data_IF_550635648523
#
_entry.id   IF_550635648523
#
_cell.length_a   1.000
_cell.length_b   1.000
_cell.length_c   1.000
_cell.angle_alpha   90.00
_cell.angle_beta   90.00
_cell.angle_gamma   90.00
#
_symmetry.space_group_name_H-M   'P 1'
#
loop_
_entity.id
_entity.type
_entity.pdbx_description
1 polymer ?
#
# COMPACT_ATOMS: atom_id res chain seq x y z
N UNK A 1 11.25 3.71 -1.60
CA UNK A 1 12.38 5.04 -0.97
C UNK A 1 12.00 5.32 -0.36
N UNK A 2 10.65 5.79 0.73
CA UNK A 2 10.52 5.78 1.56
C UNK A 2 11.03 4.79 2.72
N UNK A 3 10.68 4.54 3.73
CA UNK A 3 10.97 3.80 5.32
C UNK A 3 9.69 3.24 5.40
N UNK A 4 9.71 2.07 6.32
CA UNK A 4 8.36 1.36 6.84
C UNK A 4 7.93 2.62 7.87
N UNK A 5 8.61 3.26 8.77
CA UNK A 5 8.23 4.37 9.48
C UNK A 5 7.12 5.31 8.40
N UNK A 6 7.79 5.86 7.34
CA UNK A 6 7.11 6.91 6.87
C UNK A 6 5.80 6.59 6.08
N UNK A 7 5.35 5.13 5.61
CA UNK A 7 5.05 4.53 5.01
C UNK A 7 3.91 4.66 6.69
N UNK A 8 4.11 4.18 7.11
CA UNK A 8 3.22 3.21 8.96
C UNK A 8 2.75 5.13 9.30
N UNK A 9 3.03 6.10 9.53
CA UNK A 9 2.61 7.01 9.88
C UNK A 9 1.62 7.90 8.37
N UNK A 10 2.35 7.84 7.72
CA UNK A 10 1.14 8.04 6.17
C UNK A 10 0.18 6.86 6.62
N UNK A 11 0.12 5.95 7.05
CA UNK A 11 -0.90 5.14 7.31
C UNK A 11 -2.38 5.80 8.55
N UNK A 12 -1.31 6.50 9.33
CA UNK A 12 -2.18 6.83 10.39
C UNK A 12 -2.54 8.10 9.83
N UNK A 13 -2.00 8.79 9.16
CA UNK A 13 -2.45 10.36 8.50
C UNK A 13 -3.62 10.09 7.66
N UNK A 14 -3.74 9.07 6.89
CA UNK A 14 -5.41 8.62 6.43
C UNK A 14 -6.26 8.07 7.15
N UNK A 15 -6.20 7.45 7.93
CA UNK A 15 -6.97 7.12 8.99
C UNK A 15 -7.65 8.69 9.71
N UNK A 16 -6.84 9.53 9.86
CA UNK A 16 -7.29 10.42 10.44
C UNK A 16 -8.42 11.06 9.96
N UNK A 17 -7.86 11.10 8.48
CA UNK A 17 -8.91 12.25 7.52
C UNK A 17 -10.18 11.36 7.19
N UNK A 18 -9.93 9.68 8.16
CA UNK A 18 -11.39 9.30 7.46
C UNK A 18 -11.57 8.00 6.27
N UNK A 19 -10.00 7.65 5.73
CA UNK A 19 -9.45 6.67 4.64
C UNK A 19 -9.78 5.52 5.26
N UNK A 20 -11.01 4.76 4.75
CA UNK A 20 -10.82 3.22 5.44
C UNK A 20 -10.59 1.95 4.64
N UNK A 21 -10.52 2.01 2.89
CA UNK A 21 -10.11 1.43 2.26
C UNK A 21 -8.37 2.07 1.80
N UNK A 22 -7.74 0.81 1.70
CA UNK A 22 -6.41 1.15 1.68
C UNK A 22 -5.70 -0.04 0.20
N UNK A 23 -5.36 0.45 -0.76
CA UNK A 23 -4.35 0.10 -1.36
C UNK A 23 -2.79 0.17 -1.80
N UNK A 24 -2.05 -1.02 -2.02
CA UNK A 24 -0.47 -1.04 -1.59
C UNK A 24 0.44 -2.12 -2.49
N UNK A 25 0.71 -1.27 -3.46
CA UNK A 25 1.72 -2.10 -4.61
C UNK A 25 2.97 -1.62 -5.00
N UNK A 26 3.93 -2.27 -5.44
CA UNK A 26 4.93 -2.00 -6.01
C UNK A 26 5.46 -1.07 -6.40
N UNK A 27 5.90 -0.13 -6.89
CA UNK A 27 6.56 1.17 -7.95
C UNK A 27 7.33 0.24 -9.11
N UNK A 28 6.37 0.24 -9.92
CA UNK A 28 7.00 -0.13 -11.22
C UNK A 28 7.51 1.19 -12.23
N UNK A 29 8.83 1.47 -12.23
CA UNK A 29 9.27 2.03 -13.04
C UNK A 29 9.21 1.62 -14.55
N UNK A 30 7.94 2.83 -15.58
CA UNK A 30 7.57 2.67 -16.57
C UNK A 30 8.49 2.78 -17.56
N UNK A 31 9.64 3.87 -17.61
CA UNK A 31 10.74 3.86 -18.24
C UNK A 31 11.69 4.43 -17.63
N UNK A 32 13.15 4.53 -18.09
CA UNK A 32 14.32 4.62 -17.71
C UNK A 32 14.05 6.33 -17.81
N UNK A 33 12.97 7.44 -17.89
CA UNK A 33 12.89 8.84 -17.72
C UNK A 33 12.41 8.98 -16.74
N UNK A 34 11.57 8.04 -16.19
CA UNK A 34 10.57 7.88 -14.34
C UNK A 34 11.58 7.76 -13.59
N UNK A 35 10.85 8.06 -12.33
CA UNK A 35 11.51 8.36 -10.76
C UNK A 35 12.22 6.62 -10.91
N UNK A 36 13.67 6.30 -10.96
CA UNK A 36 14.28 5.01 -10.60
C UNK A 36 13.37 4.34 -9.29
N UNK A 37 13.18 2.97 -9.53
CA UNK A 37 13.01 2.13 -8.66
C UNK A 37 14.04 2.27 -6.89
N UNK A 38 14.02 2.94 -5.95
CA UNK A 38 15.32 2.27 -5.07
C UNK A 38 15.02 1.15 -4.48
N UNK A 39 13.81 0.18 -4.39
CA UNK A 39 13.75 -0.66 -4.00
C UNK A 39 12.79 -1.41 -3.99
N UNK A 40 12.76 -2.66 -4.84
CA UNK A 40 11.68 -3.98 -4.68
C UNK A 40 11.47 -4.46 -3.57
N UNK A 41 10.27 -4.76 -3.04
CA UNK A 41 9.99 -5.03 -1.68
C UNK A 41 9.52 -6.76 -2.07
N UNK A 42 10.58 -7.60 -1.15
CA UNK A 42 9.89 -8.93 -1.03
C UNK A 42 8.22 -8.99 -0.78
N UNK A 43 7.61 -10.48 -1.31
CA UNK A 43 6.13 -10.38 -1.03
C UNK A 43 5.63 -10.21 0.95
N UNK A 44 6.49 -10.77 1.64
CA UNK A 44 6.02 -10.82 2.87
C UNK A 44 6.05 -9.76 3.27
N UNK A 45 6.84 -8.35 3.19
CA UNK A 45 6.67 -7.22 3.39
C UNK A 45 4.96 -6.35 3.37
N UNK A 46 4.86 -7.05 1.71
CA UNK A 46 2.95 -6.64 1.58
C UNK A 46 2.19 -6.99 2.26
N UNK A 47 2.33 -8.59 2.87
CA UNK A 47 1.67 -9.13 3.35
C UNK A 47 1.24 -8.72 5.29
N UNK A 48 3.19 -8.26 5.74
CA UNK A 48 3.39 -7.11 6.88
C UNK A 48 2.65 -6.14 7.06
N UNK A 49 2.58 -5.48 6.30
CA UNK A 49 1.66 -3.96 5.81
C UNK A 49 0.61 -4.54 6.25
N UNK A 50 -0.38 -5.36 5.19
CA UNK A 50 -1.65 -5.39 5.47
C UNK A 50 -1.91 -5.60 6.73
N UNK A 51 -1.34 -6.15 7.09
CA UNK A 51 -1.53 -6.52 9.31
C UNK A 51 -1.81 -5.53 9.79
N UNK A 52 -0.36 -4.61 9.40
CA UNK A 52 -0.50 -3.63 10.12
C UNK A 52 -1.67 -2.81 10.01
N UNK A 53 -2.19 -2.15 8.62
CA UNK A 53 -2.92 -1.37 8.33
C UNK A 53 -4.42 -1.53 8.61
N UNK A 54 -4.61 -3.34 9.11
CA UNK A 54 -6.15 -3.95 9.56
C UNK A 54 -6.38 -3.69 10.38
N UNK A 55 -4.53 -3.71 11.43
CA UNK A 55 -5.00 -3.64 13.27
C UNK A 55 -4.84 -2.50 13.88
N UNK A 56 -4.41 -1.30 12.36
CA UNK A 56 -4.63 0.30 12.37
C UNK A 56 -6.12 0.38 12.76
N UNK A 57 -7.01 -0.09 11.88
CA UNK A 57 -8.42 0.05 11.64
C UNK A 57 -8.50 0.42 10.16
N UNK A 58 -8.32 0.01 9.06
CA UNK A 58 -8.54 -0.26 7.83
C UNK A 58 -9.71 -1.17 7.33
N UNK A 59 -10.68 -0.57 6.80
CA UNK A 59 -11.98 -2.01 6.80
C UNK A 59 -11.64 -2.77 5.89
N UNK A 60 -10.84 -2.17 4.66
CA UNK A 60 -10.28 -3.42 3.41
C UNK A 60 -8.86 -2.98 2.82
N UNK A 61 -7.88 -3.93 3.19
CA UNK A 61 -6.64 -3.84 2.62
C UNK A 61 -6.12 -4.42 1.12
N UNK A 62 -5.89 -3.95 0.43
CA UNK A 62 -5.32 -4.67 -0.93
C UNK A 62 -3.84 -4.40 -0.99
N UNK A 63 -3.09 -5.45 -1.01
CA UNK A 63 -1.43 -5.26 -0.50
C UNK A 63 -0.84 -6.46 -1.48
N UNK A 64 0.16 -5.79 -1.96
CA UNK A 64 0.70 -7.35 -3.04
C UNK A 64 1.90 -6.28 -3.81
N UNK A 65 2.62 -6.80 -5.04
CA UNK A 65 3.46 -6.67 -6.05
C UNK A 65 2.63 -5.92 -6.73
N UNK A 66 1.82 -6.65 -7.25
CA UNK A 66 0.68 -5.93 -8.32
C UNK A 66 -0.22 -5.17 -8.09
N UNK A 67 -0.43 -4.94 -6.90
CA UNK A 67 -1.50 -4.49 -6.61
C UNK A 67 -1.65 -2.54 -7.17
N UNK A 68 -2.44 -2.65 -7.46
CA UNK A 68 -3.45 -1.30 -8.23
C UNK A 68 -3.96 -0.64 -7.57
N UNK A 69 -4.54 0.86 -7.77
CA UNK A 69 -5.54 1.34 -6.73
C UNK A 69 -7.22 0.90 -7.71
N UNK A 70 -7.62 0.87 -9.07
CA UNK A 70 -7.90 -0.19 -9.69
C UNK A 70 -8.82 -1.25 -9.26
N UNK A 71 -7.45 -2.63 -8.76
CA UNK A 71 -7.45 -4.08 -8.94
C UNK A 71 -8.42 -4.33 -7.88
N UNK A 72 -9.63 -4.69 -8.13
CA UNK A 72 -10.75 -5.66 -7.17
C UNK A 72 -11.18 -4.45 -6.53
N UNK A 73 -11.48 -3.40 -7.08
CA UNK A 73 -11.83 -2.18 -6.35
C UNK A 73 -13.68 -2.76 -5.95
N UNK A 74 -14.08 -3.31 -6.41
CA UNK A 74 -15.42 -3.64 -6.99
C UNK A 74 -15.74 -4.87 -5.59
N UNK A 75 -14.63 -5.45 -4.92
CA UNK A 75 -14.93 -6.57 -3.82
C UNK A 75 -14.35 -6.10 -2.54
N UNK A 76 -13.76 -4.86 -2.77
CA UNK A 76 -13.12 -3.99 -1.19
C UNK A 76 -14.30 -3.49 -0.49
N UNK A 77 -15.38 -3.79 -1.06
CA UNK A 77 -16.31 -2.45 -0.62
C UNK A 77 -17.38 -3.07 0.01
N UNK A 78 -17.95 -4.51 -0.18
CA UNK A 78 -18.81 -5.58 -0.21
C UNK A 78 -18.73 -5.87 1.53
#
# INVERSE_FOLDING_TARGET
>A
GETQEEITETLHDLLEVGVTQLTLGQYLQPSPAHHPVRHYYPPEFFDEMREIALAMGFSAVASGILIRSSYFAEHLGA
#
